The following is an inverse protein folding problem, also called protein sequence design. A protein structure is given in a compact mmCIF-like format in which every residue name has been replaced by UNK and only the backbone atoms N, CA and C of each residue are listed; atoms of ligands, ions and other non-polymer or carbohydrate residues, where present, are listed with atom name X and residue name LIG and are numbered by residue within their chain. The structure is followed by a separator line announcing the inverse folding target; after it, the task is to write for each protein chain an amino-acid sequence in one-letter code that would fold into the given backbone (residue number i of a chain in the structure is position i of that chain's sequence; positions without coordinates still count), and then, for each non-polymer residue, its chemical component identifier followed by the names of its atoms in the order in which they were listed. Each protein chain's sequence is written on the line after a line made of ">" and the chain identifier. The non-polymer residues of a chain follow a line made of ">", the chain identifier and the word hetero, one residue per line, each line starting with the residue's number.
data_IF_671801879939
#
_entry.id   IF_671801879939
#
_cell.length_a   1.000
_cell.length_b   1.000
_cell.length_c   1.000
_cell.angle_alpha   90.00
_cell.angle_beta   90.00
_cell.angle_gamma   90.00
#
_symmetry.space_group_name_H-M   'P 1'
#
loop_
_entity.id
_entity.type
_entity.pdbx_description
1 polymer ?
#
# COMPACT_ATOMS: atom_id res chain seq x y z
N UNK A 1 0.15 35.65 -35.07
CA UNK A 1 0.04 33.97 -34.36
C UNK A 1 0.48 33.01 -35.36
N UNK A 2 2.16 32.69 -34.56
CA UNK A 2 3.15 31.62 -35.84
C UNK A 2 2.13 30.43 -36.17
N UNK A 3 2.66 29.72 -36.96
CA UNK A 3 1.39 28.95 -37.79
C UNK A 3 2.08 27.84 -36.63
N UNK A 4 1.26 26.69 -36.66
CA UNK A 4 1.71 25.71 -36.07
C UNK A 4 0.90 24.45 -36.85
N UNK A 5 1.06 22.87 -35.88
CA UNK A 5 0.76 21.39 -36.71
C UNK A 5 0.90 20.74 -35.62
N UNK A 6 -0.15 19.64 -35.88
CA UNK A 6 -0.34 18.73 -35.21
C UNK A 6 0.07 17.68 -35.69
N UNK A 7 0.80 17.00 -35.34
CA UNK A 7 0.41 15.09 -35.56
C UNK A 7 0.47 14.11 -34.16
N UNK A 8 -0.69 13.68 -33.79
CA UNK A 8 -1.41 13.11 -33.13
C UNK A 8 -1.29 13.79 -31.90
N UNK A 9 -0.07 13.54 -30.71
CA UNK A 9 0.35 14.34 -29.80
C UNK A 9 1.29 15.47 -29.73
N UNK A 10 1.98 15.24 -30.85
CA UNK A 10 3.26 16.46 -31.08
C UNK A 10 2.88 17.60 -31.63
N UNK A 11 3.25 18.32 -30.95
CA UNK A 11 3.03 20.41 -31.51
C UNK A 11 4.46 20.52 -32.07
N UNK A 12 3.92 21.29 -33.03
CA UNK A 12 5.54 22.17 -33.69
C UNK A 12 4.92 23.36 -34.59
N UNK A 13 6.13 24.39 -34.00
CA UNK A 13 6.12 25.81 -34.73
C UNK A 13 6.59 26.72 -36.46
N UNK A 14 6.30 27.21 -36.51
CA UNK A 14 7.19 27.83 -37.75
C UNK A 14 8.06 28.52 -37.23
N UNK A 15 9.16 28.40 -37.80
CA UNK A 15 10.37 29.59 -37.23
C UNK A 15 10.47 30.53 -38.60
N UNK A 16 10.87 30.49 -39.54
CA UNK A 16 10.72 30.80 -40.60
C UNK A 16 9.55 30.66 -42.09
N UNK A 17 8.93 31.74 -43.04
CA UNK A 17 8.90 30.71 -44.09
C UNK A 17 9.61 29.31 -44.45
N UNK A 18 8.68 28.17 -45.03
CA UNK A 18 8.77 27.16 -45.24
C UNK A 18 10.03 26.05 -44.00
N UNK A 19 10.39 27.02 -42.70
CA UNK A 19 10.83 26.41 -41.80
C UNK A 19 10.59 26.14 -40.61
N UNK A 20 10.07 24.74 -40.10
CA UNK A 20 9.57 24.42 -38.90
C UNK A 20 10.31 24.11 -37.97
N UNK A 21 9.87 24.31 -36.80
CA UNK A 21 10.30 23.50 -35.39
C UNK A 21 10.37 21.88 -35.38
N UNK A 22 11.31 21.33 -34.49
CA UNK A 22 10.93 20.20 -34.04
C UNK A 22 9.51 20.05 -33.61
N UNK A 23 9.19 18.84 -33.76
CA UNK A 23 7.87 17.91 -33.15
C UNK A 23 8.13 17.74 -31.24
N UNK A 24 7.34 18.36 -30.77
CA UNK A 24 7.58 18.43 -29.55
C UNK A 24 5.85 17.36 -28.93
N UNK A 25 6.43 15.98 -28.28
CA UNK A 25 5.11 15.76 -27.60
C UNK A 25 4.70 15.84 -26.61
N UNK A 26 3.81 16.25 -26.07
CA UNK A 26 2.73 16.85 -25.02
C UNK A 26 2.34 16.38 -23.82
N UNK A 27 2.33 14.54 -24.45
CA UNK A 27 2.48 14.14 -22.93
C UNK A 27 3.27 13.94 -21.98
N UNK A 28 4.40 14.31 -22.38
CA UNK A 28 5.75 14.18 -21.79
C UNK A 28 6.09 12.56 -22.03
N UNK A 29 7.45 12.62 -20.54
CA UNK A 29 7.66 11.19 -20.47
C UNK A 29 6.52 10.51 -19.64
N UNK A 30 6.00 9.03 -20.27
CA UNK A 30 5.41 8.33 -19.44
C UNK A 30 6.12 8.12 -17.81
N UNK A 31 5.13 8.41 -16.90
CA UNK A 31 5.68 7.72 -15.57
C UNK A 31 5.72 6.20 -15.69
N UNK A 32 6.62 5.63 -16.14
CA UNK A 32 6.59 4.05 -15.88
C UNK A 32 7.49 3.73 -15.20
N UNK A 33 6.88 4.19 -13.84
CA UNK A 33 7.21 3.86 -12.31
C UNK A 33 5.85 4.34 -11.12
N UNK A 34 5.15 3.94 -11.31
CA UNK A 34 3.97 4.01 -9.99
C UNK A 34 4.50 3.42 -8.87
N UNK A 35 5.41 3.52 -8.25
CA UNK A 35 6.21 3.02 -6.74
C UNK A 35 4.56 3.34 -6.20
N UNK A 36 4.49 2.32 -5.60
CA UNK A 36 2.95 3.08 -4.49
C UNK A 36 3.89 3.36 -3.11
N UNK A 37 4.67 4.69 -3.53
CA UNK A 37 5.05 5.49 -2.11
C UNK A 37 3.53 5.20 -1.05
N UNK A 38 3.75 4.85 0.17
CA UNK A 38 3.09 5.04 1.23
C UNK A 38 3.58 5.93 1.54
N UNK A 39 3.33 7.11 1.35
CA UNK A 39 3.79 8.81 2.10
C UNK A 39 3.13 8.82 3.58
N UNK A 40 3.78 9.57 4.31
CA UNK A 40 3.14 10.00 5.72
C UNK A 40 2.32 11.37 5.52
N UNK A 41 1.48 11.76 6.21
CA UNK A 41 0.73 12.64 6.70
C UNK A 41 1.66 14.06 6.06
N UNK A 42 2.79 14.30 6.30
CA UNK A 42 3.99 15.28 5.45
C UNK A 42 4.81 14.92 4.35
N UNK A 43 3.84 14.07 3.37
CA UNK A 43 4.83 14.15 2.22
C UNK A 43 5.84 13.47 2.45
N UNK A 44 6.59 12.84 3.40
CA UNK A 44 7.88 12.09 3.62
C UNK A 44 7.61 10.01 2.70
N UNK A 45 8.50 9.83 2.63
CA UNK A 45 8.32 8.02 2.50
C UNK A 45 8.21 7.49 3.99
N UNK A 46 6.97 7.06 3.93
CA UNK A 46 7.40 5.40 5.47
C UNK A 46 7.97 4.79 4.80
N UNK A 47 8.91 4.60 6.14
CA UNK A 47 9.92 3.34 6.05
C UNK A 47 9.63 2.82 7.30
N UNK A 48 9.65 1.44 7.24
CA UNK A 48 9.16 0.60 8.06
C UNK A 48 10.29 0.77 9.39
N UNK A 49 11.06 0.96 9.10
CA UNK A 49 12.09 1.74 10.48
C UNK A 49 11.71 3.16 11.14
N UNK A 50 11.14 3.89 10.57
CA UNK A 50 10.43 4.95 11.33
C UNK A 50 9.10 4.60 12.09
N UNK A 51 8.19 3.76 11.78
CA UNK A 51 7.20 3.30 12.33
C UNK A 51 7.43 2.43 13.45
N UNK A 52 6.45 3.31 14.59
CA UNK A 52 6.64 3.12 15.96
C UNK A 52 6.15 1.41 16.41
N UNK A 53 7.11 0.70 16.98
CA UNK A 53 7.23 -0.16 17.81
C UNK A 53 6.14 -0.23 19.09
N UNK A 54 4.92 -1.35 18.52
CA UNK A 54 4.05 -1.62 19.48
C UNK A 54 3.86 -2.96 20.32
N UNK A 55 4.34 -2.57 21.80
CA UNK A 55 4.47 -3.90 22.19
C UNK A 55 3.30 -4.59 22.71
N UNK A 56 2.75 -4.28 23.13
CA UNK A 56 0.71 -4.91 22.84
C UNK A 56 0.20 -5.13 21.75
N UNK A 57 0.00 -5.68 21.05
CA UNK A 57 -1.44 -6.04 20.06
C UNK A 57 -2.43 -6.55 20.55
N UNK A 58 -3.78 -5.61 20.46
CA UNK A 58 -5.03 -5.92 21.37
C UNK A 58 -5.71 -6.21 20.23
N UNK A 59 -6.84 -6.78 20.51
CA UNK A 59 -8.32 -7.01 19.69
C UNK A 59 -8.76 -5.98 19.06
N UNK A 60 -8.87 -5.87 17.77
CA UNK A 60 -9.55 -4.93 16.50
C UNK A 60 -7.82 -4.04 16.20
N UNK A 61 -7.16 -4.15 16.55
CA UNK A 61 -5.53 -3.66 15.68
C UNK A 61 -5.22 -3.83 14.35
N UNK A 62 -5.26 -3.09 13.58
CA UNK A 62 -4.93 -3.49 12.22
C UNK A 62 -3.06 -3.72 12.13
N UNK A 63 -3.14 -4.45 11.38
CA UNK A 63 -1.55 -4.38 10.70
C UNK A 63 -1.16 -4.62 9.73
N UNK A 64 -0.08 -3.62 9.41
CA UNK A 64 0.15 -3.76 7.60
C UNK A 64 1.65 -4.51 8.06
N UNK A 65 2.11 -5.35 7.03
CA UNK A 65 3.24 -5.94 6.79
C UNK A 65 3.83 -6.29 5.27
N UNK A 66 5.18 -6.32 5.46
CA UNK A 66 5.81 -6.18 4.17
C UNK A 66 6.11 -8.04 3.99
N UNK A 67 5.61 -8.63 3.02
CA UNK A 67 6.31 -9.69 2.36
C UNK A 67 6.55 -9.47 0.87
N UNK A 68 7.68 -10.18 0.54
CA UNK A 68 8.40 -9.74 -0.70
C UNK A 68 8.18 -8.41 -1.61
N UNK A 69 8.27 -7.37 -0.89
CA UNK A 69 8.63 -6.39 -0.86
C UNK A 69 6.97 -5.87 -1.60
N UNK A 70 6.17 -6.33 -0.96
CA UNK A 70 4.75 -5.97 -1.41
C UNK A 70 4.17 -5.51 0.59
N UNK A 71 3.13 -4.54 0.50
CA UNK A 71 2.65 -4.19 1.62
C UNK A 71 0.88 -4.77 1.80
N UNK A 72 0.89 -5.67 2.72
CA UNK A 72 -0.19 -6.57 2.95
C UNK A 72 -1.04 -6.34 4.14
N UNK A 73 -1.74 -6.15 4.51
CA UNK A 73 -3.04 -5.74 5.69
C UNK A 73 -3.46 -6.81 5.91
N UNK A 74 -2.86 -7.34 7.59
CA UNK A 74 -3.43 -8.48 8.06
C UNK A 74 -4.42 -8.42 9.42
N UNK A 75 -5.79 -8.74 9.39
CA UNK A 75 -6.73 -8.80 10.21
C UNK A 75 -5.89 -10.03 11.14
N UNK A 76 -5.02 -9.02 12.78
CA UNK A 76 -5.29 -9.92 13.62
C UNK A 76 -6.10 -10.88 14.54
N UNK A 77 -6.06 -11.96 14.19
CA UNK A 77 -6.84 -12.43 15.36
C UNK A 77 -5.90 -12.93 16.43
N UNK A 78 -5.77 -12.67 17.26
CA UNK A 78 -5.18 -12.74 18.74
C UNK A 78 -5.88 -14.38 18.69
N UNK A 79 -5.01 -15.35 18.39
CA UNK A 79 -5.44 -16.58 19.23
C UNK A 79 -4.92 -16.42 20.96
N UNK A 80 -5.86 -15.92 21.40
CA UNK A 80 -5.37 -16.12 22.91
C UNK A 80 -6.33 -17.41 23.29
N UNK A 81 -6.23 -17.99 24.27
CA UNK A 81 -7.39 -18.92 25.01
C UNK A 81 -8.29 -18.08 25.49
N UNK A 82 -9.35 -18.62 25.13
CA UNK A 82 -10.68 -17.70 25.57
C UNK A 82 -10.82 -17.53 27.08
N UNK A 83 -11.10 -16.92 28.02
CA UNK A 83 -11.42 -16.86 29.53
C UNK A 83 -12.18 -17.69 29.98
N UNK A 84 -13.00 -18.50 29.23
CA UNK A 84 -13.95 -18.97 29.21
C UNK A 84 -13.96 -20.67 28.86
N UNK A 85 -12.28 -21.34 28.28
CA UNK A 85 -12.20 -22.42 27.80
C UNK A 85 -11.90 -23.16 28.97
N UNK A 86 -12.23 -24.34 28.79
CA UNK A 86 -12.59 -25.54 29.50
C UNK A 86 -10.81 -26.00 29.61
N UNK A 87 -10.47 -25.85 30.72
CA UNK A 87 -8.89 -26.33 30.97
C UNK A 87 -8.69 -27.61 31.63
N UNK A 88 -7.62 -28.77 31.42
CA UNK A 88 -7.66 -29.61 32.21
C UNK A 88 -6.31 -29.43 32.49
N UNK A 89 -5.82 -29.49 33.57
CA UNK A 89 -4.24 -29.30 34.85
C UNK A 89 -3.69 -27.44 34.09
N UNK A 90 -4.54 -26.80 33.78
CA UNK A 90 -4.20 -25.28 33.31
C UNK A 90 -3.88 -25.68 31.95
N UNK A 91 -4.12 -26.70 30.96
CA UNK A 91 -3.77 -26.62 29.50
C UNK A 91 -5.40 -26.70 28.99
N UNK A 92 -5.36 -25.93 28.27
CA UNK A 92 -6.75 -25.49 27.12
C UNK A 92 -6.97 -26.67 26.57
N UNK A 93 -8.93 -27.32 26.77
CA UNK A 93 -9.35 -28.37 25.69
C UNK A 93 -9.63 -27.43 24.49
N UNK A 94 -8.94 -28.25 23.40
CA UNK A 94 -9.39 -28.01 22.13
C UNK A 94 -9.95 -29.35 21.06
N UNK A 95 -11.13 -29.20 20.16
CA UNK A 95 -11.74 -30.34 19.56
C UNK A 95 -11.71 -29.16 18.31
N UNK A 96 -10.61 -30.12 17.39
CA UNK A 96 -10.87 -30.23 15.89
C UNK A 96 -9.72 -28.72 15.70
N UNK A 97 -9.16 -28.27 16.56
CA UNK A 97 -8.41 -26.84 16.43
C UNK A 97 -9.37 -25.57 17.29
N UNK A 98 -10.63 -25.94 17.81
CA UNK A 98 -11.43 -24.97 18.47
C UNK A 98 -11.75 -25.10 19.83
N UNK A 99 -11.58 -23.59 20.47
CA UNK A 99 -11.81 -24.03 22.06
C UNK A 99 -12.75 -24.29 22.71
N UNK A 100 -13.01 -26.02 23.51
CA UNK A 100 -13.96 -26.14 24.19
C UNK A 100 -14.42 -24.60 25.19
N UNK A 101 -15.27 -23.80 25.56
CA UNK A 101 -15.90 -23.10 26.57
C UNK A 101 -17.04 -23.29 27.01
N UNK A 102 -17.16 -22.80 28.24
CA UNK A 102 -18.32 -22.71 29.48
C UNK A 102 -19.54 -21.67 28.36
N UNK A 103 -20.40 -22.56 28.16
CA UNK A 103 -22.18 -21.31 27.83
C UNK A 103 -22.24 -20.94 28.46
N UNK A 104 -22.67 -19.45 28.64
CA UNK A 104 -23.07 -18.72 29.45
C UNK A 104 -24.42 -18.77 29.39
#
# INVERSE_FOLDING_TARGET
>A
MPKHEWRGTELRFQKDPDTWGRWVDLRGPSSSSSVAVIQDSEGNDLKPERLPLVENVVMGDQMVMVRDGVFVRVKIVLSGIPTNAITVNGVPVTVNGEYVVLAE
#
